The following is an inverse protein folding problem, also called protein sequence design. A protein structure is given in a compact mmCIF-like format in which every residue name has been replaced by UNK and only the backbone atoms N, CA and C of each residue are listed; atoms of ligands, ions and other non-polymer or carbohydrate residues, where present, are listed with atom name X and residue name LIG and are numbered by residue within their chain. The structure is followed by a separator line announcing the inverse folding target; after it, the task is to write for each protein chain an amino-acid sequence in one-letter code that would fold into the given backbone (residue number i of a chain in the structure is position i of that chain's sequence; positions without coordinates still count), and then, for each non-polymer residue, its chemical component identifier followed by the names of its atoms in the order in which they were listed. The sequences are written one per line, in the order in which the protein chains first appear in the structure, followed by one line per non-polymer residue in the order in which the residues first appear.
data_IF_818322218003
#
_entry.id   IF_818322218003
#
_cell.length_a   1.000
_cell.length_b   1.000
_cell.length_c   1.000
_cell.angle_alpha   90.00
_cell.angle_beta   90.00
_cell.angle_gamma   90.00
#
_symmetry.space_group_name_H-M   'P 1'
#
loop_
_entity.id
_entity.type
_entity.pdbx_description
1 polymer ?
#
# COMPACT_ATOMS: atom_id res chain seq x y z
N UNK A 1 -1.44 11.03 -9.98
CA UNK A 1 -1.83 9.55 -8.80
C UNK A 1 0.00 9.45 -8.07
N UNK A 2 0.30 9.41 -7.15
CA UNK A 2 1.07 9.07 -6.73
C UNK A 2 0.86 7.46 -6.35
N UNK A 3 2.31 7.14 -6.72
CA UNK A 3 2.38 5.48 -6.44
C UNK A 3 3.19 4.68 -5.57
N UNK A 4 2.59 4.09 -4.61
CA UNK A 4 3.30 3.61 -3.65
C UNK A 4 3.00 1.71 -3.87
N UNK A 5 4.25 1.44 -3.46
CA UNK A 5 4.22 0.19 -3.18
C UNK A 5 4.27 -0.49 -1.57
N UNK A 6 2.92 -1.42 -1.03
CA UNK A 6 2.87 -1.53 0.11
C UNK A 6 3.34 -3.25 0.62
N UNK A 7 4.33 -3.47 0.84
CA UNK A 7 4.83 -4.51 1.29
C UNK A 7 5.04 -5.33 2.63
N UNK A 8 3.64 -6.25 2.86
CA UNK A 8 3.51 -6.51 4.29
C UNK A 8 4.52 -7.56 4.69
N UNK A 9 5.22 -7.64 5.76
CA UNK A 9 6.38 -8.03 6.35
C UNK A 9 6.22 -9.15 7.44
N UNK A 10 6.60 -10.05 7.66
CA UNK A 10 7.00 -10.82 9.14
C UNK A 10 7.54 -10.19 9.26
N UNK A 11 7.13 -9.82 11.04
CA UNK A 11 8.01 -9.87 12.29
C UNK A 11 8.10 -11.72 13.14
N UNK A 12 9.13 -11.72 13.43
CA UNK A 12 9.73 -12.85 14.55
C UNK A 12 8.90 -12.92 15.48
N UNK A 13 7.97 -12.17 15.86
CA UNK A 13 7.57 -11.99 17.29
C UNK A 13 5.92 -12.27 17.28
N UNK A 14 5.30 -12.27 15.95
CA UNK A 14 4.01 -13.01 15.57
C UNK A 14 2.99 -11.37 16.50
N UNK A 15 3.36 -10.40 16.75
CA UNK A 15 2.83 -9.22 17.14
C UNK A 15 2.53 -8.27 16.20
N UNK A 16 2.21 -7.68 15.43
CA UNK A 16 1.53 -6.49 14.40
C UNK A 16 2.74 -6.34 13.54
N UNK A 17 1.86 -7.09 12.46
CA UNK A 17 2.17 -7.16 10.64
C UNK A 17 3.19 -5.83 10.54
N UNK A 18 3.86 -5.90 10.09
CA UNK A 18 4.63 -3.92 9.63
C UNK A 18 4.15 -4.36 7.96
N UNK A 19 4.10 -2.90 7.79
CA UNK A 19 3.85 -2.38 5.76
C UNK A 19 5.03 -1.73 5.72
N UNK A 20 5.78 -2.01 4.92
CA UNK A 20 6.42 -1.63 4.21
C UNK A 20 6.20 -0.46 2.93
N UNK A 21 6.43 0.78 2.77
CA UNK A 21 6.02 1.33 1.74
C UNK A 21 7.08 1.87 0.94
N UNK A 22 7.19 1.53 -0.43
CA UNK A 22 8.22 2.14 -1.68
C UNK A 22 7.51 3.05 -2.28
N UNK A 23 8.44 3.70 -2.83
CA UNK A 23 7.99 4.41 -3.89
C UNK A 23 8.71 4.38 -5.48
N UNK A 24 8.56 4.16 -6.65
CA UNK A 24 9.70 3.97 -7.86
C UNK A 24 10.23 4.86 -7.72
N UNK A 25 11.79 4.83 -8.13
CA UNK A 25 12.30 5.99 -8.23
C UNK A 25 12.55 6.96 -9.79
N UNK A 26 11.89 6.17 -10.55
CA UNK A 26 11.75 6.50 -11.84
C UNK A 26 10.53 7.50 -12.61
N UNK A 27 10.07 8.37 -13.25
CA UNK A 27 8.96 8.89 -13.90
C UNK A 27 8.40 8.54 -15.22
N UNK A 28 7.24 9.28 -15.49
CA UNK A 28 6.34 8.43 -16.59
C UNK A 28 5.98 7.31 -16.22
N UNK A 29 5.01 6.47 -17.54
CA UNK A 29 4.31 5.81 -17.42
C UNK A 29 4.85 4.05 -17.05
N UNK A 30 5.94 3.89 -17.08
CA UNK A 30 6.53 2.93 -16.87
C UNK A 30 7.67 3.11 -15.68
N UNK A 31 7.15 3.86 -15.17
CA UNK A 31 8.07 4.06 -13.31
C UNK A 31 7.89 3.08 -12.49
N UNK A 32 7.26 1.89 -12.76
CA UNK A 32 6.74 1.10 -11.69
C UNK A 32 7.65 -0.12 -11.93
N UNK A 33 8.25 -0.01 -12.89
CA UNK A 33 9.84 -0.96 -13.42
C UNK A 33 10.89 -0.63 -12.91
N UNK A 34 11.10 0.76 -12.12
CA UNK A 34 12.42 1.25 -11.96
C UNK A 34 12.60 0.74 -10.48
N UNK A 35 13.88 0.62 -9.58
CA UNK A 35 14.52 0.47 -8.82
C UNK A 35 13.55 1.14 -7.66
N UNK A 36 13.54 0.60 -6.84
CA UNK A 36 12.54 1.55 -5.51
C UNK A 36 12.86 1.60 -4.31
N UNK A 37 12.64 2.59 -3.53
CA UNK A 37 13.58 3.34 -2.48
C UNK A 37 12.02 3.22 -1.01
N UNK A 38 12.62 2.83 -0.20
CA UNK A 38 11.77 2.58 1.24
C UNK A 38 11.35 4.39 1.25
N UNK A 39 10.42 4.32 1.55
CA UNK A 39 9.18 5.90 2.39
C UNK A 39 9.24 5.22 3.38
N UNK A 40 8.67 5.88 4.53
CA UNK A 40 8.68 5.91 6.15
C UNK A 40 7.11 6.39 5.94
N UNK A 41 6.36 5.96 6.71
CA UNK A 41 4.44 6.05 6.40
C UNK A 41 4.62 7.81 6.60
N UNK A 42 4.95 8.30 7.41
CA UNK A 42 4.49 9.75 7.35
C UNK A 42 5.28 10.53 5.99
N UNK A 43 5.81 10.22 4.71
CA UNK A 43 5.64 10.84 3.50
C UNK A 43 4.84 10.07 2.44
N UNK A 44 4.05 9.33 3.14
CA UNK A 44 2.61 9.03 1.95
C UNK A 44 2.16 10.20 1.72
N UNK A 45 1.94 10.56 0.52
CA UNK A 45 1.46 11.63 0.25
C UNK A 45 0.99 11.72 -1.63
N UNK A 46 -0.51 12.08 -1.57
CA UNK A 46 -1.03 12.22 -2.92
C UNK A 46 -0.04 13.03 -4.02
N UNK A 47 0.17 13.95 -3.93
CA UNK A 47 0.93 14.90 -4.57
C UNK A 47 2.66 14.68 -5.55
N UNK A 48 3.04 13.61 -3.75
CA UNK A 48 4.50 13.35 -4.29
C UNK A 48 4.73 12.98 -5.90
N UNK A 49 5.77 12.29 -6.32
CA UNK A 49 5.99 11.89 -7.40
C UNK A 49 5.47 13.14 -8.76
N UNK A 50 5.25 14.12 -8.42
CA UNK A 50 4.89 14.87 -9.86
C UNK A 50 3.08 14.75 -10.00
N UNK A 51 2.70 13.92 -9.10
CA UNK A 51 1.42 13.71 -9.23
C UNK A 51 0.23 15.22 -9.44
N UNK A 52 -0.26 15.45 -10.30
CA UNK A 52 -1.35 16.47 -10.21
C UNK A 52 -2.78 16.12 -9.74
N UNK A 53 -3.11 14.98 -9.89
CA UNK A 53 -4.49 14.26 -9.26
C UNK A 53 -4.28 14.21 -7.80
N UNK A 54 -5.48 14.50 -6.90
CA UNK A 54 -5.94 13.99 -5.54
C UNK A 54 -5.91 12.63 -5.50
N UNK A 55 -5.32 11.78 -5.99
CA UNK A 55 -5.35 9.76 -5.47
C UNK A 55 -4.08 9.59 -5.29
N UNK A 56 -3.67 8.78 -4.19
CA UNK A 56 -2.35 7.95 -4.05
C UNK A 56 -2.92 6.46 -4.59
N UNK A 57 -2.22 5.63 -5.24
CA UNK A 57 -2.00 4.36 -5.17
C UNK A 57 -1.77 3.35 -4.43
N UNK A 58 -1.92 2.50 -3.79
CA UNK A 58 -0.97 1.92 -2.75
C UNK A 58 -1.23 0.59 -3.41
N UNK A 59 -0.02 -0.36 -4.13
CA UNK A 59 -0.02 -1.82 -4.83
C UNK A 59 0.57 -2.79 -3.91
N UNK A 60 0.00 -3.88 -3.59
CA UNK A 60 0.69 -5.03 -3.48
C UNK A 60 1.63 -5.77 -4.09
N UNK A 61 3.49 -5.66 -4.15
CA UNK A 61 3.89 -6.53 -5.65
C UNK A 61 4.15 -7.88 -5.31
N UNK A 62 4.46 -8.31 -6.35
CA UNK A 62 4.74 -9.75 -6.34
C UNK A 62 5.99 -9.75 -5.75
N UNK A 63 6.35 -11.24 -5.04
CA UNK A 63 7.26 -11.38 -4.90
C UNK A 63 9.09 -11.15 -6.08
N UNK A 64 8.40 -11.86 -6.61
CA UNK A 64 8.96 -11.61 -7.74
C UNK A 64 9.42 -10.25 -8.24
N UNK A 65 8.71 -9.13 -8.09
CA UNK A 65 8.90 -7.93 -8.37
C UNK A 65 9.59 -6.80 -7.10
N UNK A 66 9.78 -7.36 -5.79
CA UNK A 66 10.32 -7.05 -4.56
C UNK A 66 11.81 -7.70 -4.81
N UNK A 67 11.86 -8.98 -5.18
CA UNK A 67 13.32 -8.90 -5.45
C UNK A 67 14.13 -8.22 -6.89
N UNK A 68 13.56 -8.50 -7.71
CA UNK A 68 13.63 -7.48 -9.02
C UNK A 68 13.98 -5.62 -8.58
N UNK A 69 13.54 -5.13 -7.97
CA UNK A 69 13.44 -3.37 -7.60
C UNK A 69 13.50 -3.11 -6.17
N UNK A 70 13.77 -3.88 -5.18
CA UNK A 70 13.85 -3.80 -4.01
C UNK A 70 14.68 -4.93 -2.99
N UNK A 71 16.21 -5.13 -4.06
CA UNK A 71 16.64 -6.57 -3.71
C UNK A 71 17.27 -6.80 -2.21
N UNK A 72 17.23 -5.80 -1.25
CA UNK A 72 17.59 -5.39 0.07
C UNK A 72 16.63 -6.02 1.31
N UNK A 73 15.56 -6.35 0.63
CA UNK A 73 14.08 -7.15 1.78
C UNK A 73 14.21 -8.28 2.00
N UNK A 74 14.41 -8.57 3.39
CA UNK A 74 15.08 -10.53 3.98
C UNK A 74 13.43 -11.01 4.15
N UNK A 75 12.47 -10.33 4.16
CA UNK A 75 10.86 -11.26 4.91
C UNK A 75 9.82 -11.10 4.72
N UNK A 76 9.41 -11.83 3.39
CA UNK A 76 7.98 -11.14 2.80
C UNK A 76 7.18 -12.96 3.24
N UNK A 77 6.09 -12.16 3.21
CA UNK A 77 4.98 -13.24 3.64
C UNK A 77 3.66 -13.60 2.55
N UNK A 78 3.80 -14.62 1.66
CA UNK A 78 3.56 -15.19 0.37
C UNK A 78 2.47 -15.64 0.66
N UNK A 79 1.66 -15.56 1.78
CA UNK A 79 0.56 -16.24 2.06
C UNK A 79 -0.70 -14.93 2.27
N UNK A 80 -0.11 -13.24 2.30
CA UNK A 80 -0.93 -12.45 2.52
C UNK A 80 -1.05 -11.85 1.12
N UNK A 81 -2.17 -11.51 1.02
CA UNK A 81 -2.76 -10.32 -0.41
C UNK A 81 -3.47 -9.37 0.42
N UNK A 82 -3.46 -8.18 -0.16
CA UNK A 82 -3.95 -6.79 -0.14
C UNK A 82 -5.81 -7.09 -0.22
N UNK A 83 -6.49 -6.63 0.78
CA UNK A 83 -8.18 -7.22 0.56
C UNK A 83 -8.64 -5.86 0.43
N UNK A 84 -8.32 -4.83 1.36
CA UNK A 84 -8.91 -3.20 1.50
C UNK A 84 -8.16 -2.31 2.10
N UNK A 85 -8.59 -1.24 1.99
CA UNK A 85 -7.62 -0.18 2.82
C UNK A 85 -9.20 0.74 3.78
N UNK A 86 -9.18 0.94 5.00
CA UNK A 86 -10.51 1.33 5.75
C UNK A 86 -9.46 2.83 5.87
N UNK A 87 -9.98 4.26 5.37
CA UNK A 87 -9.68 5.27 5.54
C UNK A 87 -10.27 6.52 6.43
N UNK A 88 -10.24 7.49 7.35
CA UNK A 88 -10.53 8.26 7.56
C UNK A 88 -10.25 9.51 7.19
N UNK A 89 -11.12 10.34 7.22
CA UNK A 89 -10.64 11.93 7.24
C UNK A 89 -10.30 12.52 8.58
N UNK A 90 -9.37 13.28 8.36
CA UNK A 90 -9.06 14.06 9.72
C UNK A 90 -9.05 15.65 9.16
N UNK A 91 -9.44 16.49 10.45
CA UNK A 91 -9.19 17.54 10.09
C UNK A 91 -10.11 18.61 9.38
N UNK A 92 -11.21 17.87 8.08
CA UNK A 92 -12.06 18.27 7.60
C UNK A 92 -13.43 17.17 7.49
N UNK A 93 -15.20 17.79 7.71
CA UNK A 93 -15.77 17.22 7.25
C UNK A 93 -16.04 17.30 5.73
N UNK A 94 -16.00 15.81 5.47
CA UNK A 94 -16.07 15.47 3.79
C UNK A 94 -16.65 14.28 3.79
N UNK A 95 -17.31 14.16 2.20
CA UNK A 95 -18.20 13.03 1.62
C UNK A 95 -17.01 12.42 1.13
N UNK A 96 -15.83 12.10 1.26
CA UNK A 96 -14.60 11.01 0.89
C UNK A 96 -15.87 9.19 1.52
N UNK A 97 -14.95 8.44 0.45
CA UNK A 97 -15.69 6.90 0.62
C UNK A 97 -14.51 6.40 1.57
N UNK A 98 -15.18 6.14 2.66
CA UNK A 98 -13.88 5.71 4.33
C UNK A 98 -13.76 3.86 3.86
N UNK A 99 -13.92 3.44 2.84
CA UNK A 99 -13.65 1.81 1.99
C UNK A 99 -13.60 1.83 0.76
N UNK A 100 -12.34 0.93 0.34
CA UNK A 100 -11.84 1.26 -0.63
C UNK A 100 -11.12 -0.54 -0.64
N UNK A 101 -12.14 -1.05 -1.51
CA UNK A 101 -11.82 -2.80 -2.25
C UNK A 101 -10.83 -2.37 -3.16
N UNK A 102 -9.58 -3.93 -2.49
CA UNK A 102 -8.76 -3.82 -3.69
C UNK A 102 -8.98 -4.14 -4.66
N UNK A 103 -8.71 -3.44 -5.82
CA UNK A 103 -8.76 -3.68 -7.09
C UNK A 103 -7.70 -4.28 -8.01
N UNK A 104 -7.72 -4.49 -9.41
CA UNK A 104 -6.66 -5.17 -9.93
C UNK A 104 -5.69 -4.11 -10.39
N UNK A 105 -3.75 -4.09 -10.69
CA UNK A 105 -3.71 -3.05 -11.06
C UNK A 105 -2.55 -3.87 -11.66
N UNK A 106 -2.93 -3.72 -12.97
CA UNK A 106 -1.39 -4.67 -13.72
C UNK A 106 -1.43 -6.13 -13.29
N UNK A 107 -2.29 -6.80 -12.79
CA UNK A 107 -2.48 -8.11 -12.55
C UNK A 107 -2.01 -8.08 -10.60
N UNK A 108 -1.36 -6.65 -10.30
CA UNK A 108 -1.49 -6.76 -8.88
C UNK A 108 -2.73 -6.49 -8.19
N UNK A 109 -2.49 -6.59 -6.76
CA UNK A 109 -3.93 -5.95 -5.62
C UNK A 109 -3.80 -4.59 -5.50
N UNK A 110 -4.44 -3.90 -5.63
CA UNK A 110 -4.04 -2.17 -4.97
C UNK A 110 -5.16 -1.79 -4.72
N UNK A 111 -5.13 -0.32 -4.04
CA UNK A 111 -6.55 -0.12 -3.24
C UNK A 111 -5.68 1.62 -3.94
N UNK A 112 -6.72 2.35 -4.38
CA UNK A 112 -6.28 3.94 -5.06
C UNK A 112 -7.21 4.78 -3.79
N UNK A 113 -6.32 5.43 -2.94
CA UNK A 113 -7.05 6.31 -2.13
C UNK A 113 -7.28 8.06 -2.29
N UNK A 114 -8.62 8.98 -2.68
CA UNK A 114 -8.90 10.16 -2.54
C UNK A 114 -8.59 10.53 -1.62
N UNK A 115 -7.87 11.43 -1.60
CA UNK A 115 -7.35 12.75 -0.51
C UNK A 115 -7.62 13.85 -1.16
N UNK A 116 -8.20 15.10 -0.94
CA UNK A 116 -8.69 16.23 -1.35
C UNK A 116 -8.02 17.13 -0.65
N UNK A 117 -7.72 18.59 -1.39
CA UNK A 117 -6.75 19.42 -0.88
C UNK A 117 -6.54 20.13 0.52
N UNK A 118 -5.91 19.95 1.56
CA UNK A 118 -6.41 20.46 2.85
C UNK A 118 -6.58 19.18 3.43
N UNK A 119 -7.00 17.94 3.53
CA UNK A 119 -7.24 16.78 3.98
C UNK A 119 -6.04 16.07 4.43
N UNK A 120 -6.20 15.10 5.41
CA UNK A 120 -5.34 14.38 5.36
C UNK A 120 -6.01 13.06 6.16
N UNK A 121 -5.50 11.65 5.40
CA UNK A 121 -6.62 10.40 5.64
C UNK A 121 -5.68 9.48 6.31
N UNK A 122 -6.31 8.98 7.51
CA UNK A 122 -5.96 8.16 8.14
C UNK A 122 -6.12 7.05 7.45
N UNK A 123 -5.32 5.67 7.20
CA UNK A 123 -5.23 4.76 6.60
C UNK A 123 -4.96 3.61 7.17
N UNK A 124 -5.94 2.46 7.17
CA UNK A 124 -5.52 0.77 7.71
C UNK A 124 -5.39 0.43 6.06
N UNK A 125 -4.74 -0.45 6.15
CA UNK A 125 -4.72 -1.51 4.91
C UNK A 125 -5.10 -2.86 5.78
N UNK A 126 -6.20 -3.61 5.04
CA UNK A 126 -6.40 -4.96 5.42
C UNK A 126 -5.91 -6.05 4.31
N UNK A 127 -5.35 -6.99 4.83
CA UNK A 127 -4.61 -8.26 4.21
C UNK A 127 -5.68 -9.27 4.81
N UNK A 128 -6.20 -10.36 3.47
CA UNK A 128 -5.80 -11.69 4.08
C UNK A 128 -4.88 -12.68 4.03
N UNK A 129 -4.85 -13.22 5.05
CA UNK A 129 -3.75 -14.34 5.19
C UNK A 129 -4.55 -15.72 4.99
N UNK A 130 -4.08 -16.19 3.58
CA UNK A 130 -4.60 -17.85 3.40
C UNK A 130 -3.49 -18.79 3.56
N UNK A 131 -3.80 -20.43 3.84
CA UNK A 131 -3.41 -21.12 4.37
C UNK A 131 -2.52 -21.85 2.68
N UNK A 132 -1.74 -21.12 2.73
CA UNK A 132 -0.84 -21.96 1.72
C UNK A 132 -0.18 -23.21 1.98
N UNK A 133 -0.36 -24.18 2.74
CA UNK A 133 0.03 -25.43 2.59
C UNK A 133 -1.53 -26.34 2.20
N UNK A 134 -3.00 -25.98 2.24
CA UNK A 134 -3.91 -26.14 1.64
C UNK A 134 -3.87 -26.69 0.58
N UNK A 135 -4.21 -27.66 0.17
CA UNK A 135 -4.73 -28.41 -1.35
C UNK A 135 -6.08 -27.35 -2.16
N UNK A 136 -6.34 -27.01 -1.59
CA UNK A 136 -8.18 -26.23 -1.74
C UNK A 136 -7.13 -24.97 -2.98
N UNK A 137 -7.56 -25.01 -4.19
CA UNK A 137 -7.38 -23.69 -5.04
C UNK A 137 -8.65 -22.82 -5.52
N UNK A 138 -8.75 -21.34 -4.84
CA UNK A 138 -8.30 -20.80 -4.38
C UNK A 138 -7.62 -21.75 -2.26
N UNK A 139 -6.21 -21.51 -2.57
CA UNK A 139 -6.19 -21.54 -0.69
C UNK A 139 -7.36 -20.53 0.19
N UNK A 140 -7.89 -21.70 1.13
CA UNK A 140 -9.10 -20.86 2.47
C UNK A 140 -8.28 -19.63 2.97
N UNK A 141 -9.02 -18.73 3.17
CA UNK A 141 -8.41 -17.47 3.76
C UNK A 141 -8.71 -17.49 5.64
N UNK A 142 -7.29 -17.80 6.07
CA UNK A 142 -7.58 -18.46 7.58
C UNK A 142 -7.22 -17.22 8.58
N UNK A 143 -7.28 -15.56 8.36
CA UNK A 143 -7.20 -14.85 8.94
C UNK A 143 -7.22 -13.21 8.21
N UNK A 144 -7.33 -12.43 8.89
CA UNK A 144 -7.75 -10.99 8.51
C UNK A 144 -6.47 -10.17 9.42
N UNK A 145 -5.78 -9.66 8.71
CA UNK A 145 -4.53 -8.81 9.17
C UNK A 145 -4.32 -6.91 8.51
N UNK A 146 -4.55 -6.30 9.69
CA UNK A 146 -4.45 -5.01 9.45
C UNK A 146 -3.05 -4.24 9.66
N UNK A 147 -2.56 -3.23 9.21
CA UNK A 147 -1.80 -2.76 8.75
C UNK A 147 -1.54 -1.72 10.04
N UNK A 148 -0.58 -0.80 10.29
CA UNK A 148 -1.24 0.36 11.62
C UNK A 148 -1.68 1.26 10.82
N UNK A 149 -1.56 2.82 11.26
CA UNK A 149 -2.57 3.88 11.05
C UNK A 149 -1.70 4.73 10.05
N UNK A 150 -0.78 4.70 9.03
CA UNK A 150 -0.27 5.60 8.23
C UNK A 150 -1.18 7.05 7.49
N UNK A 151 -0.68 8.28 8.04
CA UNK A 151 -1.74 9.42 7.66
C UNK A 151 -0.99 9.41 5.63
N UNK A 152 -2.05 9.63 5.16
CA UNK A 152 -1.78 10.12 4.05
C UNK A 152 -2.09 11.31 3.61
N UNK A 153 -1.22 12.26 3.37
CA UNK A 153 -0.93 13.60 2.94
C UNK A 153 -1.73 14.69 1.97
N UNK A 154 -2.17 15.03 1.31
CA UNK A 154 -2.60 15.89 -0.12
C UNK A 154 -1.46 17.62 0.33
N UNK A 155 -0.65 17.70 0.54
CA UNK A 155 0.41 18.75 0.41
C UNK A 155 1.70 19.01 -0.94
N UNK A 156 1.36 20.33 -1.31
CA UNK A 156 2.91 20.46 -2.23
C UNK A 156 4.16 20.38 -0.85
N UNK A 157 3.63 20.85 0.38
CA UNK A 157 5.05 21.18 1.21
C UNK A 157 5.33 19.53 1.89
N UNK A 158 6.39 19.59 1.32
CA UNK A 158 7.28 17.77 1.62
C UNK A 158 7.61 18.18 2.98
N UNK A 159 6.73 18.11 4.25
CA UNK A 159 7.22 17.42 5.38
C UNK A 159 6.60 16.53 5.51
#
# INVERSE_FOLDING_TARGET
MALYFAVPVIRDDNGAEDVFYYAPTGRGPDRWKTRWTRVDPPVLNSKSQDATGDLLMLVQPSEKEIRQFAPDHPQLDPSVTLFAGVAKTLGSDNLLPNFYMAQQFNNLPAVVVSVVEQTRRGLILTFVRRDILSNMVPPPIVGLMASTDPEIKNSTDGV
#
